data_IF_009216969035
#
_entry.id   IF_009216969035
#
_cell.length_a   1.000
_cell.length_b   1.000
_cell.length_c   1.000
_cell.angle_alpha   90.00
_cell.angle_beta   90.00
_cell.angle_gamma   90.00
#
_symmetry.space_group_name_H-M   'P 1'
#
loop_
_entity.id
_entity.type
_entity.pdbx_description
1 polymer ?
#
# COMPACT_ATOMS: atom_id res chain seq x y z
N UNK A 1 -5.82 25.39 -6.63
CA UNK A 1 -4.24 24.33 -6.14
C UNK A 1 -4.46 23.24 -4.91
N UNK A 2 -4.47 22.16 -5.50
CA UNK A 2 -4.70 20.71 -4.44
C UNK A 2 -3.54 20.45 -3.70
N UNK A 3 -3.45 20.68 -2.43
CA UNK A 3 -2.01 20.53 -1.62
C UNK A 3 -1.27 19.29 -2.12
N UNK A 4 -0.14 19.18 -1.89
CA UNK A 4 0.76 18.04 -2.30
C UNK A 4 0.10 17.00 -0.80
N UNK A 5 -0.27 15.84 -1.14
CA UNK A 5 -0.96 14.67 -0.14
C UNK A 5 -0.10 13.46 0.10
N UNK A 6 0.60 13.36 -1.05
CA UNK A 6 0.33 11.83 -1.77
C UNK A 6 2.09 11.81 -1.95
N UNK A 7 2.90 10.92 -1.57
CA UNK A 7 3.71 10.55 -2.24
C UNK A 7 4.00 8.86 -2.51
N UNK A 8 4.10 8.03 -3.34
CA UNK A 8 3.96 7.00 -3.64
C UNK A 8 5.84 6.49 -3.74
N UNK A 9 5.99 5.65 -3.71
CA UNK A 9 7.83 5.12 -3.98
C UNK A 9 8.95 6.27 -3.93
N UNK A 10 8.59 6.97 -3.25
CA UNK A 10 9.28 9.08 -3.41
C UNK A 10 9.06 9.50 -4.79
N UNK A 11 7.89 9.46 -5.19
CA UNK A 11 7.50 10.34 -6.44
C UNK A 11 6.27 11.06 -5.92
N UNK A 12 5.95 12.34 -6.06
CA UNK A 12 4.82 13.14 -5.84
C UNK A 12 3.75 12.44 -6.61
N UNK A 13 2.54 12.30 -6.42
CA UNK A 13 1.63 11.84 -7.09
C UNK A 13 0.81 12.38 -8.06
N UNK A 14 0.52 13.63 -7.12
CA UNK A 14 -0.05 14.42 -8.12
C UNK A 14 1.49 15.12 -9.44
N UNK A 15 2.29 15.18 -9.11
CA UNK A 15 3.38 16.33 -10.09
C UNK A 15 3.63 14.70 -11.01
N UNK A 16 3.59 13.74 -10.54
CA UNK A 16 4.16 12.83 -11.68
C UNK A 16 2.91 11.98 -12.95
N UNK A 17 2.18 12.04 -11.73
CA UNK A 17 0.74 11.07 -12.43
C UNK A 17 -0.48 11.95 -12.73
N UNK A 18 -0.49 13.03 -12.34
CA UNK A 18 -1.99 13.91 -11.91
C UNK A 18 -3.05 13.05 -10.51
N UNK A 19 -2.54 12.23 -9.96
CA UNK A 19 -3.00 11.45 -9.13
C UNK A 19 -3.23 12.29 -7.52
N UNK A 20 -4.39 12.42 -6.96
CA UNK A 20 -4.86 12.39 -6.00
C UNK A 20 -5.83 11.10 -4.93
N UNK A 21 -6.09 11.00 -4.19
CA UNK A 21 -7.21 10.00 -3.53
C UNK A 21 -8.59 11.19 -3.53
N UNK A 22 -9.63 10.33 -3.40
CA UNK A 22 -10.52 10.65 -4.09
C UNK A 22 -10.89 11.47 -2.12
N UNK A 23 -12.11 12.03 -2.15
CA UNK A 23 -12.53 12.60 -0.36
C UNK A 23 -12.70 11.42 -0.05
N UNK A 24 -12.38 11.43 1.68
CA UNK A 24 -12.80 10.17 2.42
C UNK A 24 -12.20 9.06 2.32
N UNK A 25 -11.52 8.79 0.99
CA UNK A 25 -10.40 7.39 1.14
C UNK A 25 -9.55 7.79 2.12
N UNK A 26 -8.86 8.80 2.07
CA UNK A 26 -7.69 9.07 3.15
C UNK A 26 -7.87 8.76 4.28
N UNK A 27 -9.18 8.00 4.82
CA UNK A 27 -9.91 7.59 5.88
C UNK A 27 -9.37 5.98 5.92
N UNK A 28 -9.03 5.39 5.05
CA UNK A 28 -8.49 3.99 5.53
C UNK A 28 -6.96 3.56 5.97
N UNK A 29 -5.92 5.09 6.20
CA UNK A 29 -5.28 5.19 6.77
C UNK A 29 -5.22 5.13 8.19
N UNK A 30 -6.57 5.57 8.36
CA UNK A 30 -6.51 5.93 9.91
C UNK A 30 -6.92 4.27 10.61
N UNK A 31 -7.95 3.28 9.89
CA UNK A 31 -8.28 2.60 10.53
C UNK A 31 -6.95 1.27 11.33
N UNK A 32 -7.47 1.13 12.12
CA UNK A 32 -6.08 0.67 13.46
C UNK A 32 -6.40 -0.80 12.43
N UNK A 33 -4.79 -1.69 12.76
CA UNK A 33 -4.91 -2.85 12.28
C UNK A 33 -4.96 -3.87 13.53
N UNK A 34 -6.22 -4.98 12.94
CA UNK A 34 -6.30 -6.01 14.07
C UNK A 34 -5.38 -6.47 14.88
N UNK A 35 -5.51 -6.88 15.85
CA UNK A 35 -4.48 -8.24 16.63
C UNK A 35 -4.93 -9.65 15.74
N UNK A 36 -3.39 -10.18 15.86
CA UNK A 36 -3.74 -11.73 15.58
C UNK A 36 -4.54 -12.09 16.26
N UNK A 37 -5.47 -13.21 15.84
CA UNK A 37 -6.04 -14.41 16.58
C UNK A 37 -5.42 -14.65 17.80
N UNK A 38 -5.91 -14.45 18.94
CA UNK A 38 -5.49 -15.34 20.37
C UNK A 38 -6.12 -16.54 20.83
N UNK A 39 -5.24 -17.08 21.04
CA UNK A 39 -5.29 -18.72 21.30
C UNK A 39 -7.41 -18.26 22.54
N UNK A 40 -7.65 -19.45 21.79
CA UNK A 40 -9.58 -19.55 22.90
C UNK A 40 -9.68 -20.65 22.75
N UNK A 41 -10.65 -20.82 23.83
CA UNK A 41 -11.32 -22.46 24.18
C UNK A 41 -12.66 -22.12 24.33
N UNK A 42 -13.88 -22.43 23.64
CA UNK A 42 -15.04 -22.28 23.43
C UNK A 42 -15.78 -23.33 24.06
N UNK A 43 -15.57 -23.86 25.59
CA UNK A 43 -15.96 -24.76 26.03
C UNK A 43 -17.72 -25.08 26.58
N UNK A 44 -18.63 -25.79 25.66
CA UNK A 44 -19.73 -25.95 25.95
C UNK A 44 -20.42 -25.88 27.27
N UNK A 45 -19.43 -25.99 28.94
CA UNK A 45 -20.25 -26.14 30.26
C UNK A 45 -19.64 -24.75 30.53
N UNK A 46 -19.50 -23.52 29.98
CA UNK A 46 -19.32 -22.34 30.39
C UNK A 46 -19.94 -21.46 29.76
N UNK A 47 -20.32 -20.48 30.10
CA UNK A 47 -20.82 -19.22 29.16
C UNK A 47 -19.80 -18.61 28.79
N UNK A 48 -19.71 -17.98 27.56
CA UNK A 48 -18.76 -17.58 26.70
C UNK A 48 -17.60 -18.14 26.11
N UNK A 49 -16.42 -17.61 26.66
CA UNK A 49 -15.28 -18.52 25.68
C UNK A 49 -14.13 -18.13 26.49
N UNK A 50 -12.94 -18.75 26.86
CA UNK A 50 -11.40 -18.49 27.56
C UNK A 50 -10.79 -18.00 26.54
N UNK A 51 -9.81 -17.20 26.88
CA UNK A 51 -8.78 -16.46 25.44
C UNK A 51 -7.80 -15.88 26.59
N UNK A 52 -6.69 -16.49 25.86
CA UNK A 52 -5.55 -16.40 26.39
C UNK A 52 -5.09 -15.02 26.25
N UNK A 53 -4.52 -13.88 26.62
CA UNK A 53 -4.64 -12.78 25.95
C UNK A 53 -2.95 -12.28 26.78
N UNK A 54 -1.58 -12.83 25.80
CA UNK A 54 -0.57 -12.77 26.09
C UNK A 54 0.06 -12.34 24.67
N UNK A 55 1.00 -11.04 25.16
CA UNK A 55 2.21 -10.80 23.90
C UNK A 55 0.98 -10.19 22.98
N UNK A 56 -0.14 -9.13 22.48
CA UNK A 56 -0.78 -9.51 21.49
C UNK A 56 0.19 -8.46 20.62
N UNK A 57 -0.09 -9.20 19.04
CA UNK A 57 0.43 -8.78 18.16
C UNK A 57 -0.64 -8.32 16.90
N UNK A 58 0.12 -7.31 15.97
CA UNK A 58 -0.83 -6.77 15.12
C UNK A 58 -0.75 -7.74 13.84
N UNK A 59 -1.74 -7.99 13.21
CA UNK A 59 -2.42 -8.60 12.57
C UNK A 59 -1.96 -7.87 10.74
N UNK A 60 -1.71 -8.35 9.86
CA UNK A 60 -1.89 -7.77 8.45
C UNK A 60 -3.20 -7.18 8.35
N UNK A 61 -3.50 -6.39 7.47
CA UNK A 61 -4.82 -5.37 7.06
C UNK A 61 -4.92 -5.45 5.52
N UNK A 62 -6.28 -5.26 5.67
CA UNK A 62 -5.96 -4.99 3.90
C UNK A 62 -6.78 -3.17 4.40
N UNK A 63 -6.89 -2.82 3.02
CA UNK A 63 -6.83 -0.97 2.81
C UNK A 63 -7.21 -0.62 1.17
N UNK A 64 -8.06 -0.41 1.37
CA UNK A 64 -8.89 0.44 0.02
C UNK A 64 -9.39 1.52 -0.22
N UNK A 65 -8.41 2.23 -1.45
CA UNK A 65 -7.93 3.58 -1.50
C UNK A 65 -8.84 3.58 -2.94
N UNK A 66 -9.50 4.60 -2.94
CA UNK A 66 -10.30 5.58 -4.77
C UNK A 66 -9.34 6.51 -4.66
N UNK A 67 -8.07 6.15 -6.42
CA UNK A 67 -7.76 7.18 -6.60
C UNK A 67 -8.66 8.31 -7.58
N UNK A 68 -8.20 9.70 -7.99
CA UNK A 68 -8.54 10.16 -8.99
C UNK A 68 -7.29 10.88 -10.10
N UNK A 69 -7.65 10.38 -11.35
CA UNK A 69 -6.88 10.36 -12.00
C UNK A 69 -6.91 12.19 -13.00
N UNK A 70 -5.81 13.21 -13.01
CA UNK A 70 -6.31 14.62 -13.78
C UNK A 70 -5.41 14.33 -14.79
N UNK A 71 -5.90 14.49 -16.00
CA UNK A 71 -4.83 14.78 -17.45
C UNK A 71 -5.57 15.86 -18.11
N UNK A 72 -4.75 16.30 -19.62
CA UNK A 72 -5.50 17.27 -20.06
C UNK A 72 -5.90 17.01 -21.52
N UNK A 73 -5.85 15.73 -21.71
CA UNK A 73 -6.52 14.64 -22.77
C UNK A 73 -6.74 13.92 -22.38
N UNK A 74 -7.11 12.97 -23.15
CA UNK A 74 -7.45 11.38 -23.55
C UNK A 74 -5.84 10.56 -23.57
N UNK A 75 -5.18 11.12 -24.37
CA UNK A 75 -3.81 10.46 -24.72
C UNK A 75 -3.04 10.84 -23.15
N UNK A 76 -3.09 11.75 -22.52
CA UNK A 76 -2.01 12.12 -21.46
C UNK A 76 -3.02 11.03 -20.36
N UNK A 77 -4.19 11.40 -20.44
CA UNK A 77 -4.99 10.41 -19.67
C UNK A 77 -4.47 8.61 -19.31
N UNK A 78 -4.19 7.94 -20.92
CA UNK A 78 -4.28 6.81 -20.89
C UNK A 78 -2.28 6.55 -20.64
N UNK A 79 -1.67 7.50 -20.66
CA UNK A 79 -0.51 7.20 -20.39
C UNK A 79 0.11 7.37 -19.40
N UNK A 80 -0.56 8.35 -18.45
CA UNK A 80 -0.41 8.24 -16.83
C UNK A 80 -0.80 7.37 -16.08
N UNK A 81 -2.45 6.91 -16.83
CA UNK A 81 -2.99 5.58 -15.99
C UNK A 81 -2.28 4.37 -16.12
N UNK A 82 -1.46 3.99 -17.52
CA UNK A 82 -0.29 3.06 -17.69
C UNK A 82 0.63 3.12 -16.73
N UNK A 83 1.26 3.95 -16.59
CA UNK A 83 2.55 4.49 -15.99
C UNK A 83 2.39 4.60 -14.01
N UNK A 84 1.14 5.02 -13.55
CA UNK A 84 0.53 4.69 -12.46
C UNK A 84 0.17 3.35 -11.76
N UNK A 85 -0.76 2.79 -13.14
CA UNK A 85 -0.64 1.62 -12.92
C UNK A 85 0.23 0.46 -12.54
N UNK A 86 1.55 0.42 -13.54
CA UNK A 86 2.98 0.01 -13.55
C UNK A 86 3.65 0.35 -12.36
N UNK A 87 3.49 1.43 -11.73
CA UNK A 87 4.04 2.14 -10.50
C UNK A 87 3.74 1.23 -8.94
N UNK A 88 2.11 0.93 -9.48
CA UNK A 88 1.62 0.22 -8.21
C UNK A 88 2.01 -1.21 -8.65
N UNK A 89 2.12 -1.59 -9.27
CA UNK A 89 2.73 -3.56 -9.61
C UNK A 89 4.04 -3.79 -9.63
N UNK A 90 4.61 -2.73 -9.14
CA UNK A 90 6.32 -2.65 -9.21
C UNK A 90 6.45 -3.57 -7.83
N UNK A 91 5.77 -4.20 -7.14
CA UNK A 91 5.80 -4.86 -6.11
C UNK A 91 5.62 -3.98 -4.73
N UNK A 92 6.68 -3.77 -3.70
CA UNK A 92 6.10 -3.00 -2.93
C UNK A 92 5.80 -1.44 -3.26
N UNK A 93 4.68 -1.08 -2.69
CA UNK A 93 4.15 0.06 -2.76
C UNK A 93 4.74 1.22 -1.27
N UNK A 94 5.27 2.43 -1.44
CA UNK A 94 5.47 2.61 -0.10
C UNK A 94 4.55 4.44 -0.68
N UNK A 95 3.68 4.58 0.50
CA UNK A 95 2.87 5.57 0.39
C UNK A 95 3.23 6.42 1.67
N UNK A 96 3.36 7.32 1.35
CA UNK A 96 3.93 8.67 2.35
C UNK A 96 2.66 10.07 2.49
N UNK A 97 1.70 10.11 3.64
CA UNK A 97 0.75 10.66 3.51
C UNK A 97 0.96 11.72 4.26
N UNK A 98 1.11 13.26 3.54
CA UNK A 98 1.62 14.19 4.61
C UNK A 98 0.24 14.51 5.57
N UNK A 99 -0.83 14.71 5.35
CA UNK A 99 -1.92 15.06 6.15
C UNK A 99 -1.92 14.19 7.72
N UNK A 100 -1.38 13.03 7.39
CA UNK A 100 -1.64 12.12 8.41
C UNK A 100 0.29 12.06 8.79
N UNK A 101 1.17 12.82 8.64
CA UNK A 101 2.46 12.33 9.00
C UNK A 101 2.91 10.91 9.17
N UNK A 102 2.64 10.07 8.51
CA UNK A 102 2.88 8.68 8.19
C UNK A 102 3.08 8.04 6.85
N UNK A 103 4.13 6.88 6.99
CA UNK A 103 4.46 6.13 6.30
C UNK A 103 4.02 4.77 6.04
N UNK A 104 3.57 4.63 4.90
CA UNK A 104 2.78 3.05 4.88
C UNK A 104 3.80 2.23 4.17
N UNK A 105 3.87 0.85 4.03
CA UNK A 105 4.15 0.09 3.19
C UNK A 105 3.18 -1.12 2.56
N UNK A 106 2.95 -1.49 1.74
CA UNK A 106 2.05 -1.66 1.15
C UNK A 106 2.18 -2.95 0.36
N UNK A 107 1.73 -4.10 -0.13
CA UNK A 107 1.79 -4.51 -1.85
C UNK A 107 0.10 -4.28 -2.28
N UNK A 108 0.16 -4.48 -3.63
CA UNK A 108 -1.00 -4.13 -4.45
C UNK A 108 -1.73 -5.47 -4.39
N UNK A 109 -3.09 -5.76 -3.83
CA UNK A 109 -3.54 -6.59 -4.38
C UNK A 109 -4.91 -7.00 -5.64
N UNK A 110 -5.28 -5.98 -5.45
CA UNK A 110 -6.44 -5.84 -6.63
C UNK A 110 -6.70 -4.34 -7.80
N UNK A 111 -7.21 -4.40 -8.30
CA UNK A 111 -7.18 -3.24 -9.14
C UNK A 111 -9.24 -3.11 -9.62
N UNK A 112 -9.98 -2.24 -9.31
CA UNK A 112 -11.41 -1.87 -9.48
C UNK A 112 -11.32 -0.61 -10.35
N UNK A 113 -11.54 -0.61 -11.86
CA UNK A 113 -12.06 0.48 -12.33
C UNK A 113 -13.52 1.24 -12.22
N UNK A 114 -13.09 2.19 -11.78
CA UNK A 114 -14.73 2.90 -11.59
C UNK A 114 -15.03 4.04 -12.52
N UNK A 115 -14.64 3.88 -14.14
CA UNK A 115 -14.50 4.94 -14.77
C UNK A 115 -13.93 5.94 -14.75
N UNK A 116 -13.82 6.57 -16.18
CA UNK A 116 -13.04 7.55 -16.80
C UNK A 116 -14.38 8.29 -17.88
N UNK A 117 -13.44 9.89 -17.80
CA UNK A 117 -14.64 10.55 -18.85
C UNK A 117 -13.39 11.26 -19.48
N UNK A 118 -12.90 11.47 -20.47
CA UNK A 118 -11.98 12.09 -21.28
C UNK A 118 -11.17 11.84 -20.64
N UNK A 119 -10.65 13.37 -19.89
CA UNK A 119 -9.17 13.76 -19.57
C UNK A 119 -8.59 13.32 -18.03
N UNK A 120 -10.29 12.67 -17.10
CA UNK A 120 -10.48 12.19 -16.14
C UNK A 120 -11.11 11.01 -15.64
N UNK A 121 -10.66 10.31 -14.88
CA UNK A 121 -10.89 8.75 -13.87
C UNK A 121 -10.61 8.66 -12.53
N UNK A 122 -11.53 7.02 -12.94
CA UNK A 122 -11.07 6.67 -10.80
C UNK A 122 -11.00 5.96 -10.93
N UNK A 123 -10.04 5.29 -10.07
CA UNK A 123 -9.24 3.68 -9.91
C UNK A 123 -9.43 3.43 -8.50
N UNK A 124 -10.22 2.27 -8.06
CA UNK A 124 -10.20 1.90 -6.49
C UNK A 124 -9.15 0.56 -6.99
N UNK A 125 -8.31 0.43 -5.86
CA UNK A 125 -7.20 -0.26 -5.59
C UNK A 125 -7.40 -0.88 -4.08
N UNK A 126 -7.26 -2.31 -4.28
CA UNK A 126 -6.62 -2.51 -2.61
C UNK A 126 -5.89 -2.59 -2.52
N UNK A 127 -5.18 -2.69 -1.66
CA UNK A 127 -3.86 -3.07 -0.79
C UNK A 127 -3.90 -3.96 0.73
N UNK A 128 -2.48 -4.53 0.74
CA UNK A 128 -2.48 -5.31 1.99
C UNK A 128 -0.82 -4.57 2.54
N UNK A 129 -1.55 -4.46 3.82
CA UNK A 129 -0.46 -4.29 4.48
C UNK A 129 0.39 -5.43 5.27
N UNK A 130 1.52 -6.40 4.99
CA UNK A 130 1.57 -7.08 5.33
C UNK A 130 2.09 -6.67 6.93
N UNK A 131 2.70 -5.52 7.51
CA UNK A 131 3.24 -5.70 8.61
C UNK A 131 3.22 -4.13 9.19
N UNK A 132 1.85 -3.51 9.99
CA UNK A 132 0.94 -2.49 10.05
C UNK A 132 2.22 -1.90 11.63
N UNK A 133 2.94 -2.39 12.03
CA UNK A 133 4.26 -2.07 12.88
C UNK A 133 5.26 -1.26 12.37
N UNK A 134 5.78 -2.01 11.12
CA UNK A 134 6.82 -1.99 10.60
C UNK A 134 6.04 -0.93 9.62
N UNK A 135 5.96 0.63 10.18
CA UNK A 135 5.81 2.18 8.94
C UNK A 135 7.29 2.91 9.65
N UNK A 136 8.28 2.77 9.83
CA UNK A 136 9.26 3.26 9.86
C UNK A 136 10.71 2.89 8.63
N UNK A 137 10.35 1.79 8.26
CA UNK A 137 11.45 1.23 7.60
C UNK A 137 11.12 1.11 6.29
N UNK A 138 11.68 1.87 5.15
CA UNK A 138 11.87 1.46 3.83
C UNK A 138 12.18 0.22 3.96
N UNK A 139 11.85 -1.56 4.12
CA UNK A 139 12.27 -2.80 3.56
C UNK A 139 12.32 -2.47 2.00
N UNK A 140 13.68 -2.06 1.19
CA UNK A 140 13.53 -2.74 0.42
C UNK A 140 13.83 -4.57 0.45
N UNK A 141 12.19 -5.37 0.21
CA UNK A 141 12.61 -6.49 0.67
C UNK A 141 13.42 -6.89 -0.86
N UNK A 142 14.69 -7.35 -0.53
CA UNK A 142 15.20 -7.87 -1.34
C UNK A 142 14.72 -9.04 -2.32
N UNK A 143 15.01 -8.46 -3.80
CA UNK A 143 14.81 -9.39 -4.72
C UNK A 143 16.22 -10.07 -4.60
N UNK A 144 15.73 -11.49 -3.97
CA UNK A 144 16.64 -12.88 -4.39
C UNK A 144 16.41 -13.55 -5.95
N UNK A 145 17.77 -12.85 -6.12
CA UNK A 145 18.34 -13.55 -7.59
C UNK A 145 19.47 -14.13 -7.28
N UNK A 146 19.58 -15.29 -8.36
CA UNK A 146 20.97 -16.08 -8.29
C UNK A 146 21.56 -15.16 -9.61
N UNK A 147 22.93 -14.94 -9.58
CA UNK A 147 23.80 -14.74 -10.25
C UNK A 147 24.89 -15.53 -9.99
N UNK A 148 25.57 -16.37 -10.82
CA UNK A 148 26.83 -17.23 -11.50
C UNK A 148 26.13 -18.52 -9.68
N UNK A 149 25.42 -18.64 -9.28
CA UNK A 149 25.22 -19.64 -8.64
C UNK A 149 25.04 -18.85 -6.95
N UNK A 150 25.43 -17.20 -6.85
CA UNK A 150 25.23 -16.54 -5.17
C UNK A 150 23.92 -16.20 -5.26
N UNK A 151 23.38 -16.11 -3.79
CA UNK A 151 22.65 -15.68 -3.66
C UNK A 151 22.99 -14.01 -4.07
N UNK A 152 22.41 -13.21 -4.76
CA UNK A 152 22.67 -11.59 -4.89
C UNK A 152 21.41 -10.87 -3.71
N UNK A 153 21.76 -10.22 -2.84
CA UNK A 153 20.84 -9.31 -1.94
C UNK A 153 21.20 -7.78 -2.43
N UNK A 154 19.97 -7.25 -2.79
CA UNK A 154 20.30 -5.36 -3.05
C UNK A 154 19.93 -5.16 -2.20
N UNK A 155 20.60 -4.46 -1.65
CA UNK A 155 20.66 -3.42 -0.05
C UNK A 155 20.90 -1.78 -0.50
N UNK A 156 20.40 -0.83 -0.38
CA UNK A 156 20.38 0.88 -1.45
C UNK A 156 21.23 0.67 -1.98
N UNK A 157 20.50 0.12 -3.13
CA UNK A 157 21.08 0.18 -4.51
C UNK A 157 22.08 -0.27 -5.35
N UNK A 158 22.80 -0.93 -4.02
CA UNK A 158 24.03 -1.66 -4.24
C UNK A 158 23.70 -3.36 -4.11
N UNK A 159 24.55 -4.13 -5.39
CA UNK A 159 24.43 -5.17 -4.92
C UNK A 159 25.50 -5.63 -4.19
N UNK A 160 25.30 -6.51 -3.24
CA UNK A 160 25.61 -6.98 -1.86
C UNK A 160 26.11 -8.60 -2.72
N UNK A 161 27.25 -9.15 -2.42
CA UNK A 161 27.45 -10.34 -3.14
C UNK A 161 28.41 -11.20 -1.87
N UNK A 162 27.18 -12.19 -1.57
CA UNK A 162 27.71 -13.04 0.04
C UNK A 162 28.24 -14.39 -0.62
#
# INVERSE_FOLDING_TARGET
MIPRQLYINGKDAWETWGVFLEENSERAFLLPANNKEFVSNKNRSEHGKRVLVNNPRLDERDVQLVFCIFANSEDDFLEKYESFVAELNSGWVQMKVIKVKKVYNFTTTSFLDLGYYDDKGKLSVKFNEPNPDDRSIIRFYMALGTQDSKIVQTQDNKVVIK
#
